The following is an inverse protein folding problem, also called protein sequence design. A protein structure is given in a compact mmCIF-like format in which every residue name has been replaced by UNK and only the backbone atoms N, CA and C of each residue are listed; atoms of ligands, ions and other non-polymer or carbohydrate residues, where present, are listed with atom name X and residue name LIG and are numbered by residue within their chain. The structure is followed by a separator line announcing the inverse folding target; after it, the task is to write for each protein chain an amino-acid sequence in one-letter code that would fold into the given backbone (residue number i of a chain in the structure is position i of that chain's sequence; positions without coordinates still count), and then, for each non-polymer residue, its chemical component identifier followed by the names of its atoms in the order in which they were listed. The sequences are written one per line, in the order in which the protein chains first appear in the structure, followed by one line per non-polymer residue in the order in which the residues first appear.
data_IF_299336463794
#
_entry.id   IF_299336463794
#
_cell.length_a   1.000
_cell.length_b   1.000
_cell.length_c   1.000
_cell.angle_alpha   90.00
_cell.angle_beta   90.00
_cell.angle_gamma   90.00
#
_symmetry.space_group_name_H-M   'P 1'
#
loop_
_entity.id
_entity.type
_entity.pdbx_description
1 polymer ?
#
# COMPACT_ATOMS: atom_id res chain seq x y z
N UNK A 1 23.86 -0.74 9.66
CA UNK A 1 22.70 -1.24 9.62
C UNK A 1 21.70 -1.91 9.32
N UNK A 2 20.96 -2.85 9.17
CA UNK A 2 19.58 -3.50 8.84
C UNK A 2 18.46 -2.23 8.94
N UNK A 3 18.31 -1.28 8.31
CA UNK A 3 16.80 -0.96 7.99
C UNK A 3 15.76 -1.62 7.93
N UNK A 4 15.25 -2.40 8.97
CA UNK A 4 14.46 -2.92 8.36
C UNK A 4 12.90 -2.21 8.97
N UNK A 5 11.73 -2.55 7.77
CA UNK A 5 10.72 -1.77 7.97
C UNK A 5 9.88 -1.89 9.53
N UNK A 6 10.49 -2.53 10.12
CA UNK A 6 10.07 -2.77 12.00
C UNK A 6 10.70 -1.47 12.80
N UNK A 7 9.73 -1.62 13.06
CA UNK A 7 10.21 0.17 14.29
C UNK A 7 11.08 -0.83 15.57
N UNK A 8 11.53 0.00 15.86
CA UNK A 8 12.84 -0.35 17.00
C UNK A 8 12.14 -0.37 18.05
N UNK A 9 12.40 -1.50 18.82
CA UNK A 9 11.62 -1.81 20.46
C UNK A 9 12.28 -0.88 20.94
N UNK A 10 11.22 -0.15 22.04
CA UNK A 10 11.73 0.66 23.17
C UNK A 10 12.53 -0.16 24.21
N UNK A 11 13.27 0.12 25.09
CA UNK A 11 14.19 0.01 26.60
C UNK A 11 12.60 -0.88 26.75
N UNK A 12 11.41 -0.78 27.13
CA UNK A 12 10.25 -1.34 27.51
C UNK A 12 9.93 -2.49 26.82
N UNK A 13 10.37 -2.98 25.62
CA UNK A 13 10.01 -3.77 24.80
C UNK A 13 8.60 -3.75 24.34
N UNK A 14 8.19 -2.41 24.31
CA UNK A 14 7.19 -2.01 23.11
C UNK A 14 7.73 -1.89 22.16
N UNK A 15 6.82 -1.73 21.11
CA UNK A 15 6.44 -1.65 19.57
C UNK A 15 6.54 0.01 19.76
N UNK A 16 8.22 0.65 19.04
CA UNK A 16 7.98 2.50 19.21
C UNK A 16 8.23 2.11 17.20
N UNK A 17 7.00 3.00 16.87
CA UNK A 17 6.69 3.28 15.83
C UNK A 17 7.30 4.68 15.10
N UNK A 18 8.43 4.86 14.35
CA UNK A 18 8.17 6.00 13.97
C UNK A 18 6.92 6.59 12.90
N UNK A 19 7.10 8.40 13.21
CA UNK A 19 5.85 8.67 12.27
C UNK A 19 6.17 8.79 11.26
N UNK A 20 5.03 8.81 10.33
CA UNK A 20 4.49 8.57 9.18
C UNK A 20 5.17 10.16 8.63
N UNK A 21 6.16 10.31 7.33
CA UNK A 21 6.43 11.07 6.64
C UNK A 21 5.28 11.76 5.84
N UNK A 22 5.06 11.06 5.04
CA UNK A 22 3.72 11.55 3.84
C UNK A 22 2.03 11.98 5.00
N UNK A 23 1.85 12.72 5.18
CA UNK A 23 0.76 12.90 5.97
C UNK A 23 -0.31 13.89 5.47
N UNK A 24 -0.66 14.05 4.14
CA UNK A 24 -1.22 14.90 3.67
C UNK A 24 -2.93 14.47 3.39
N UNK A 25 -3.54 15.67 3.40
CA UNK A 25 -4.90 15.11 3.82
C UNK A 25 -5.90 15.08 2.07
N UNK A 26 -6.58 14.67 1.80
CA UNK A 26 -7.50 14.85 0.96
C UNK A 26 -8.27 16.05 0.91
N UNK A 27 -8.60 17.13 0.47
CA UNK A 27 -8.93 18.15 1.00
C UNK A 27 -10.51 18.16 0.85
N UNK A 28 -10.51 17.88 -1.01
CA UNK A 28 -11.81 18.25 -1.79
C UNK A 28 -12.71 16.26 -2.03
N UNK A 29 -13.86 16.83 -2.16
CA UNK A 29 -14.29 15.56 -2.83
C UNK A 29 -14.12 14.91 -3.65
N UNK A 30 -13.51 13.75 -3.99
CA UNK A 30 -12.65 13.00 -4.97
C UNK A 30 -14.30 12.22 -5.69
N UNK A 31 -14.49 12.53 -6.74
CA UNK A 31 -15.29 12.00 -8.28
C UNK A 31 -14.75 11.18 -9.65
N UNK A 32 -13.58 11.94 -9.61
CA UNK A 32 -12.70 11.20 -10.18
C UNK A 32 -12.37 9.41 -10.32
N UNK A 33 -12.65 9.04 -11.14
CA UNK A 33 -12.36 7.45 -10.79
C UNK A 33 -10.52 7.10 -11.01
N UNK A 34 -10.27 6.07 -10.21
CA UNK A 34 -8.89 5.43 -10.45
C UNK A 34 -8.06 6.97 -10.63
N UNK A 35 -8.47 7.81 -9.89
CA UNK A 35 -7.42 8.84 -9.69
C UNK A 35 -6.63 8.42 -8.61
N UNK A 36 -6.77 7.71 -7.73
CA UNK A 36 -6.22 7.13 -6.64
C UNK A 36 -6.00 5.72 -6.34
N UNK A 37 -4.77 5.45 -5.94
CA UNK A 37 -4.37 4.43 -6.02
C UNK A 37 -3.89 3.98 -4.15
N UNK A 38 -4.41 2.80 -3.82
CA UNK A 38 -4.02 2.21 -2.29
C UNK A 38 -2.80 1.20 -2.68
N UNK A 39 -2.22 1.27 -2.15
CA UNK A 39 -0.62 0.19 -2.06
C UNK A 39 -0.85 -0.61 -0.89
N UNK A 40 -0.94 -1.82 -1.03
CA UNK A 40 -1.07 -2.55 0.71
C UNK A 40 0.15 -4.08 0.51
N UNK A 41 -0.40 -4.59 1.39
CA UNK A 41 0.33 -6.19 1.69
C UNK A 41 -1.01 -6.75 2.36
N UNK A 42 -1.43 -7.80 2.15
CA UNK A 42 -2.32 -8.61 2.84
C UNK A 42 -1.50 -9.02 4.35
N UNK A 43 -0.25 -9.03 4.53
CA UNK A 43 0.05 -9.44 5.43
C UNK A 43 0.78 -8.03 6.55
N UNK A 44 0.02 -6.81 5.96
CA UNK A 44 -0.04 -5.65 6.89
C UNK A 44 -0.69 -5.56 7.56
N UNK A 45 -1.26 -5.55 9.18
CA UNK A 45 -3.25 -5.26 9.63
C UNK A 45 -2.99 -3.71 9.75
N UNK A 46 -1.72 -3.25 9.53
CA UNK A 46 -2.36 -1.35 8.99
C UNK A 46 -2.40 -1.23 7.67
N UNK A 47 -2.22 -2.07 6.15
CA UNK A 47 -2.91 -1.49 5.62
C UNK A 47 -4.31 -2.50 5.38
N UNK A 48 -4.38 -3.81 5.91
CA UNK A 48 -5.59 -4.33 6.32
C UNK A 48 -7.11 -3.37 6.39
N UNK A 49 -6.81 -2.72 7.47
CA UNK A 49 -7.65 -1.79 8.16
C UNK A 49 -8.57 -0.42 6.76
N UNK A 50 -7.04 0.02 6.34
CA UNK A 50 -7.22 0.40 5.33
C UNK A 50 -8.11 -0.31 4.01
N UNK A 51 -8.13 -1.11 3.40
CA UNK A 51 -8.89 -2.25 2.59
C UNK A 51 -10.23 -2.60 3.30
N UNK A 52 -10.44 -2.79 4.50
CA UNK A 52 -11.66 -2.91 4.95
C UNK A 52 -12.37 -2.07 4.90
N UNK A 53 -11.70 -0.64 5.11
CA UNK A 53 -12.91 0.49 5.31
C UNK A 53 -12.92 0.61 3.06
N UNK A 54 -12.25 0.73 2.55
CA UNK A 54 -12.10 0.67 1.48
C UNK A 54 -13.56 -0.27 0.61
N UNK A 55 -13.52 -1.72 1.02
CA UNK A 55 -14.68 -2.46 0.83
C UNK A 55 -15.55 -1.84 1.37
N UNK A 56 -15.87 -1.66 2.58
CA UNK A 56 -16.93 -1.25 3.44
C UNK A 56 -17.48 -0.19 2.48
N UNK A 57 -16.76 0.77 2.19
CA UNK A 57 -17.50 1.64 1.50
C UNK A 57 -17.89 1.56 0.07
N UNK A 58 -17.70 -0.13 -0.39
CA UNK A 58 -17.60 0.08 -1.82
C UNK A 58 -16.93 0.46 -2.84
N UNK A 59 -15.56 1.06 -2.15
CA UNK A 59 -14.70 1.96 -3.22
C UNK A 59 -13.97 1.44 -4.73
N UNK A 60 -14.11 0.17 -4.39
CA UNK A 60 -12.93 -1.15 -5.24
C UNK A 60 -13.71 -0.87 -6.95
N UNK A 61 -14.08 -0.10 -7.05
CA UNK A 61 -14.38 0.37 -8.54
C UNK A 61 -14.12 1.78 -8.94
N UNK A 62 -13.61 2.25 -7.67
CA UNK A 62 -13.46 4.04 -7.64
C UNK A 62 -11.98 4.38 -7.35
N UNK A 63 -11.18 3.60 -6.59
CA UNK A 63 -9.72 3.52 -6.14
C UNK A 63 -9.40 2.07 -6.68
N UNK A 64 -7.88 2.14 -7.04
CA UNK A 64 -6.73 1.37 -7.91
C UNK A 64 -6.30 0.78 -6.91
N UNK A 65 -6.11 -0.58 -6.37
CA UNK A 65 -5.72 -1.78 -5.44
C UNK A 65 -4.54 -2.19 -5.73
N UNK A 66 -3.21 -1.66 -5.34
CA UNK A 66 -2.15 -2.64 -5.95
C UNK A 66 -1.21 -3.17 -4.54
N UNK A 67 -0.87 -4.40 -4.73
CA UNK A 67 -0.18 -5.08 -3.99
C UNK A 67 0.84 -5.50 -3.85
N UNK A 68 1.59 -5.49 -2.72
CA UNK A 68 2.87 -6.31 -2.58
C UNK A 68 2.85 -7.38 -2.11
N UNK A 69 3.96 -7.96 -2.63
CA UNK A 69 4.44 -9.56 -2.11
C UNK A 69 4.26 -9.65 -0.71
N UNK A 70 3.57 -10.48 -0.06
CA UNK A 70 3.33 -10.65 1.34
C UNK A 70 4.40 -11.08 2.49
N UNK A 71 5.94 -11.75 1.94
CA UNK A 71 6.71 -11.60 2.37
C UNK A 71 7.97 -10.60 2.07
N UNK A 72 8.55 -10.03 2.50
CA UNK A 72 9.87 -9.30 2.67
C UNK A 72 10.92 -9.69 2.06
N UNK A 73 11.25 -9.02 0.72
CA UNK A 73 12.07 -9.44 -0.25
C UNK A 73 13.45 -8.59 -0.01
N UNK A 74 14.36 -9.17 -0.91
CA UNK A 74 15.64 -8.16 -0.71
C UNK A 74 14.82 -7.00 -1.60
N UNK A 75 15.23 -5.59 -1.64
CA UNK A 75 14.50 -4.37 -1.98
C UNK A 75 15.75 -4.05 -2.97
N UNK A 76 16.91 -4.27 -3.43
CA UNK A 76 17.46 -3.94 -4.61
C UNK A 76 17.72 -5.54 -5.11
N UNK A 77 18.00 -5.52 -6.49
CA UNK A 77 17.73 -6.14 -7.30
C UNK A 77 19.50 -6.68 -7.71
N UNK A 78 20.07 -7.94 -7.54
CA UNK A 78 21.33 -8.27 -8.53
C UNK A 78 20.81 -8.12 -9.65
N UNK A 79 21.69 -7.49 -10.54
CA UNK A 79 20.94 -7.42 -11.85
C UNK A 79 22.08 -8.54 -12.62
N UNK A 80 21.21 -9.79 -13.48
CA UNK A 80 22.28 -10.43 -13.75
C UNK A 80 23.46 -10.01 -15.12
N UNK A 81 24.46 -10.38 -14.93
CA UNK A 81 25.66 -10.64 -16.04
C UNK A 81 25.02 -10.13 -17.32
N UNK A 82 23.87 -9.73 -17.69
CA UNK A 82 23.59 -9.66 -19.03
C UNK A 82 23.68 -8.54 -19.88
N UNK A 83 23.57 -7.25 -18.65
CA UNK A 83 23.34 -5.74 -18.47
C UNK A 83 24.99 -5.09 -18.63
N UNK A 84 25.39 -5.22 -19.99
CA UNK A 84 27.17 -4.81 -19.86
C UNK A 84 27.34 -3.17 -19.64
N UNK A 85 25.49 -2.57 -19.27
CA UNK A 85 25.95 -0.88 -19.47
C UNK A 85 25.45 -0.07 -17.83
N UNK A 86 25.07 -0.83 -16.94
CA UNK A 86 24.60 -0.36 -16.02
C UNK A 86 24.90 -0.69 -14.34
N UNK A 87 25.59 0.21 -13.68
CA UNK A 87 26.54 0.38 -12.50
C UNK A 87 25.22 -0.29 -11.43
N UNK A 88 26.41 -1.61 -10.84
CA UNK A 88 26.00 -2.94 -10.21
C UNK A 88 25.57 -1.84 -8.68
N UNK A 89 23.88 -2.00 -8.36
CA UNK A 89 23.34 -1.40 -7.22
C UNK A 89 24.08 -2.78 -6.30
N UNK A 90 24.72 -1.83 -5.21
CA UNK A 90 25.19 -2.85 -4.00
C UNK A 90 24.06 -3.05 -3.49
N UNK A 91 24.02 -4.80 -3.00
CA UNK A 91 23.26 -5.08 -2.30
C UNK A 91 23.31 -4.70 -0.66
N UNK A 92 22.81 -3.61 -0.34
CA UNK A 92 23.03 -2.95 1.30
C UNK A 92 22.65 -3.86 2.41
N UNK A 93 21.94 -5.08 2.19
CA UNK A 93 21.28 -5.81 2.72
C UNK A 93 20.01 -5.90 3.46
N UNK A 94 19.33 -5.17 2.88
CA UNK A 94 17.79 -3.94 3.06
C UNK A 94 16.64 -4.83 2.41
N UNK A 95 15.93 -5.66 3.41
CA UNK A 95 14.51 -6.31 3.33
C UNK A 95 13.31 -5.65 3.23
N UNK A 96 12.41 -5.79 2.70
CA UNK A 96 11.12 -5.09 2.25
C UNK A 96 10.01 -5.40 1.38
N UNK A 97 9.20 -4.86 1.40
CA UNK A 97 7.72 -5.00 0.51
C UNK A 97 8.51 -4.66 -0.94
N UNK A 98 8.02 -5.97 -1.81
CA UNK A 98 9.12 -5.72 -3.60
C UNK A 98 7.17 -5.94 -4.04
N UNK A 99 6.88 -5.18 -5.28
CA UNK A 99 5.99 -5.76 -6.22
C UNK A 99 6.13 -6.94 -7.26
N UNK A 100 5.07 -7.84 -7.01
CA UNK A 100 4.76 -9.34 -7.62
C UNK A 100 5.40 -9.05 -8.78
N UNK A 101 6.58 -9.79 -9.11
CA UNK A 101 6.48 -9.95 -10.89
C UNK A 101 6.01 -11.39 -11.46
N UNK A 102 6.16 -11.45 -12.71
CA UNK A 102 5.47 -13.11 -13.19
C UNK A 102 6.30 -14.53 -12.67
N UNK A 103 7.50 -13.93 -11.95
CA UNK A 103 8.32 -15.37 -11.18
C UNK A 103 8.01 -15.43 -9.53
N UNK A 104 7.23 -14.63 -9.25
CA UNK A 104 6.42 -14.92 -7.54
C UNK A 104 6.01 -16.31 -7.67
N UNK A 105 6.48 -16.89 -6.65
CA UNK A 105 6.43 -18.25 -6.40
C UNK A 105 5.02 -18.19 -5.16
N UNK A 106 4.31 -17.21 -5.08
CA UNK A 106 3.36 -17.70 -4.40
C UNK A 106 2.05 -16.77 -5.04
N UNK A 107 1.97 -16.55 -6.81
CA UNK A 107 1.32 -16.41 -7.15
C UNK A 107 0.77 -17.47 -7.77
N UNK A 108 2.09 -18.70 -8.51
CA UNK A 108 2.14 -19.27 -9.13
C UNK A 108 1.26 -20.74 -7.92
N UNK A 109 1.88 -20.17 -6.57
CA UNK A 109 0.96 -21.34 -5.83
C UNK A 109 -0.25 -21.33 -5.36
N UNK A 110 -0.82 -19.86 -5.26
CA UNK A 110 -2.38 -19.93 -5.44
C UNK A 110 -3.09 -20.55 -6.54
N UNK A 111 -2.73 -20.10 -7.61
CA UNK A 111 -3.20 -20.77 -9.36
C UNK A 111 -3.10 -22.26 -8.99
N UNK A 112 -1.95 -23.32 -8.42
CA UNK A 112 -2.45 -24.59 -8.03
C UNK A 112 -3.18 -24.86 -6.90
N UNK A 113 -3.97 -24.28 -6.24
CA UNK A 113 -4.87 -24.73 -5.00
C UNK A 113 -6.16 -24.36 -5.78
N UNK A 114 -7.11 -25.66 -6.43
CA UNK A 114 -7.79 -25.84 -7.51
C UNK A 114 -9.55 -25.32 -6.07
N UNK A 115 -9.37 -25.59 -4.66
CA UNK A 115 -10.05 -24.80 -3.57
C UNK A 115 -9.89 -23.42 -3.17
N UNK A 116 -8.63 -22.68 -4.07
CA UNK A 116 -8.37 -21.41 -4.16
C UNK A 116 -8.67 -20.74 -4.96
N UNK A 117 -9.61 -21.50 -5.99
CA UNK A 117 -10.43 -20.40 -7.04
C UNK A 117 -11.29 -19.59 -5.78
N UNK A 118 -10.30 -19.15 -4.53
CA UNK A 118 -10.89 -17.81 -3.96
C UNK A 118 -10.69 -16.61 -5.03
N UNK A 119 -11.74 -15.70 -4.89
CA UNK A 119 -12.09 -14.83 -5.57
C UNK A 119 -10.89 -13.72 -5.44
N UNK A 120 -9.86 -13.88 -4.21
CA UNK A 120 -9.43 -12.87 -4.58
C UNK A 120 -8.32 -12.46 -5.69
N UNK A 121 -8.10 -13.69 -6.78
CA UNK A 121 -8.20 -13.72 -8.43
C UNK A 121 -8.97 -12.70 -8.87
N UNK A 122 -10.25 -12.73 -8.49
CA UNK A 122 -11.32 -11.98 -8.99
C UNK A 122 -11.91 -10.92 -8.65
N UNK A 123 -11.04 -10.44 -7.38
CA UNK A 123 -11.35 -9.11 -6.76
C UNK A 123 -10.23 -8.33 -7.05
N UNK A 124 -9.75 -8.58 -7.65
CA UNK A 124 -7.77 -7.88 -8.29
C UNK A 124 -8.26 -8.15 -9.55
N UNK A 125 -8.77 -8.87 -10.30
CA UNK A 125 -8.86 -8.49 -11.91
C UNK A 125 -10.19 -8.70 -12.54
N UNK A 126 -10.66 -8.28 -11.84
CA UNK A 126 -12.12 -7.56 -12.89
C UNK A 126 -11.94 -6.59 -13.61
N UNK A 127 -10.56 -6.01 -14.05
CA UNK A 127 -10.29 -4.87 -14.83
C UNK A 127 -9.04 -5.87 -15.59
N UNK A 128 -9.39 -6.67 -17.08
CA UNK A 128 -8.95 -7.32 -17.99
C UNK A 128 -7.10 -7.25 -17.23
N UNK A 129 -6.32 -8.40 -16.93
CA UNK A 129 -5.42 -7.92 -17.02
C UNK A 129 -4.41 -7.43 -17.71
N UNK A 130 -4.93 -7.60 -18.86
CA UNK A 130 -4.09 -7.10 -19.99
C UNK A 130 -3.74 -5.15 -19.90
N UNK A 131 -4.75 -4.16 -18.81
CA UNK A 131 -4.65 -3.41 -18.88
C UNK A 131 -4.65 -2.95 -17.72
N UNK A 132 -3.69 -3.61 -16.57
CA UNK A 132 -2.89 -3.12 -15.46
C UNK A 132 -1.96 -2.84 -15.95
N UNK A 133 -1.70 -1.08 -15.96
CA UNK A 133 -0.32 -1.07 -16.14
C UNK A 133 0.88 -1.13 -14.96
N UNK A 134 1.82 -2.67 -15.22
CA UNK A 134 2.41 -2.51 -14.56
C UNK A 134 3.65 -1.26 -14.08
N UNK A 135 3.86 -1.82 -12.49
CA UNK A 135 4.34 -0.39 -12.05
C UNK A 135 5.65 -1.27 -12.26
N UNK A 136 6.59 0.31 -12.71
CA UNK A 136 7.89 0.27 -12.86
C UNK A 136 8.72 -0.28 -11.70
N UNK A 137 8.32 -0.41 -10.67
CA UNK A 137 9.46 -0.49 -9.67
C UNK A 137 9.04 -1.44 -9.07
N UNK A 138 10.23 -1.79 -9.07
CA UNK A 138 10.73 -3.58 -8.44
C UNK A 138 10.33 -3.31 -7.04
N UNK A 139 10.45 -2.19 -6.06
CA UNK A 139 10.19 -2.55 -4.13
C UNK A 139 9.31 -0.99 -3.89
N UNK A 140 8.92 -1.21 -2.91
CA UNK A 140 8.26 -0.21 -2.23
C UNK A 140 9.92 1.43 -1.85
N UNK A 141 10.65 0.59 -1.65
CA UNK A 141 11.95 1.01 -1.08
C UNK A 141 12.14 1.96 -2.75
N UNK A 142 12.38 1.56 -3.73
CA UNK A 142 12.22 2.48 -5.21
C UNK A 142 11.20 3.55 -5.30
N UNK A 143 10.18 3.15 -4.64
CA UNK A 143 8.47 4.08 -4.68
C UNK A 143 9.08 5.19 -4.16
N UNK A 144 9.11 4.99 -2.96
CA UNK A 144 9.88 6.09 -2.39
C UNK A 144 10.49 7.03 -2.40
N UNK A 145 11.94 6.33 -2.97
CA UNK A 145 13.68 7.24 -3.25
C UNK A 145 12.71 8.00 -4.31
N UNK A 146 12.27 7.14 -5.49
CA UNK A 146 11.51 8.15 -6.90
C UNK A 146 10.74 9.12 -6.39
N UNK A 147 9.82 9.13 -5.37
CA UNK A 147 9.03 10.50 -4.96
C UNK A 147 9.85 11.49 -4.33
N UNK A 148 10.73 10.87 -3.37
CA UNK A 148 11.44 11.85 -2.37
C UNK A 148 12.99 11.20 -1.82
N UNK A 149 14.06 11.18 -3.22
CA UNK A 149 15.42 10.67 -3.40
C UNK A 149 16.40 11.14 -1.85
N UNK A 150 15.92 12.06 -1.21
CA UNK A 150 16.00 12.56 0.41
C UNK A 150 15.84 11.39 1.67
N UNK A 151 14.59 10.89 1.09
CA UNK A 151 13.72 9.65 2.14
C UNK A 151 14.86 8.76 2.80
N UNK A 152 14.64 9.08 3.93
CA UNK A 152 15.47 7.60 4.77
C UNK A 152 14.80 6.92 6.13
N UNK A 153 13.46 7.13 5.72
CA UNK A 153 11.89 6.54 7.05
C UNK A 153 12.48 4.99 6.49
N UNK A 154 10.75 4.86 7.17
CA UNK A 154 10.42 3.42 6.59
C UNK A 154 9.78 3.02 5.85
N UNK A 155 10.28 2.43 4.21
CA UNK A 155 9.64 2.28 3.25
C UNK A 155 8.19 1.37 3.62
N UNK A 156 7.36 2.01 4.36
CA UNK A 156 6.14 1.38 5.00
C UNK A 156 4.95 1.28 3.84
N UNK A 157 4.27 0.02 4.18
CA UNK A 157 2.63 0.31 3.47
C UNK A 157 1.40 -0.01 4.40
N UNK A 158 0.36 0.80 4.33
CA UNK A 158 -0.10 1.33 3.43
C UNK A 158 0.29 2.53 2.58
N UNK A 159 -0.20 3.06 1.67
CA UNK A 159 0.32 3.94 0.93
C UNK A 159 -0.89 4.45 -0.22
N UNK A 160 -1.55 6.00 0.01
CA UNK A 160 -2.30 6.80 -0.73
C UNK A 160 -1.82 7.36 -1.46
N UNK A 161 -1.58 6.73 -3.40
CA UNK A 161 -1.27 7.84 -4.42
C UNK A 161 -1.55 7.93 -5.54
N UNK A 162 -1.63 9.71 -5.31
CA UNK A 162 -2.24 10.56 -6.23
C UNK A 162 -2.05 10.37 -8.03
N UNK A 163 -2.48 9.59 -8.79
CA UNK A 163 -2.34 8.87 -9.77
C UNK A 163 -1.68 10.06 -10.90
N UNK A 164 -2.78 10.49 -10.68
CA UNK A 164 -2.99 12.59 -11.50
C UNK A 164 -1.30 13.57 -11.07
N UNK A 165 -1.33 13.66 -10.24
CA UNK A 165 -0.29 14.19 -9.61
C UNK A 165 0.95 13.51 -9.74
N UNK A 166 0.72 12.51 -9.36
CA UNK A 166 2.18 11.23 -9.51
C UNK A 166 3.15 11.24 -7.94
N UNK A 167 2.33 11.70 -6.75
CA UNK A 167 2.65 11.93 -5.46
C UNK A 167 2.53 10.83 -4.61
N UNK A 168 3.08 10.46 -3.64
CA UNK A 168 2.51 9.93 -2.69
C UNK A 168 1.73 10.68 -1.51
N UNK A 169 0.75 10.76 -1.25
CA UNK A 169 -0.30 11.57 -0.43
C UNK A 169 -0.27 11.46 0.86
N UNK A 170 -0.51 9.20 1.46
CA UNK A 170 -0.45 9.80 2.73
C UNK A 170 -0.20 8.16 2.88
N UNK A 171 1.20 7.84 4.04
CA UNK A 171 1.30 6.43 3.93
C UNK A 171 0.88 6.33 5.82
N UNK A 172 0.37 7.41 5.98
CA UNK A 172 -0.66 7.00 7.66
C UNK A 172 -1.95 6.53 7.54
N UNK A 173 -2.27 4.86 8.43
CA UNK A 173 -3.31 4.18 7.63
C UNK A 173 -4.46 4.86 8.75
N UNK A 174 -4.14 5.44 9.41
CA UNK A 174 -5.40 6.03 10.66
C UNK A 174 -5.83 7.17 9.89
N UNK A 175 -4.93 7.94 9.24
CA UNK A 175 -5.44 9.10 8.33
C UNK A 175 -6.15 8.53 6.94
N UNK A 176 -5.42 7.77 6.41
CA UNK A 176 -6.37 7.06 5.02
C UNK A 176 -7.54 6.73 5.21
N UNK A 177 -8.04 6.09 6.32
CA UNK A 177 -9.05 5.55 6.36
C UNK A 177 -9.96 6.72 6.88
N UNK A 178 -9.96 7.54 7.50
CA UNK A 178 -10.60 8.71 7.15
C UNK A 178 -10.69 9.43 6.01
N UNK A 179 -9.83 9.74 5.29
CA UNK A 179 -10.33 10.40 4.04
C UNK A 179 -10.70 8.99 2.86
N UNK A 180 -11.03 7.97 2.85
CA UNK A 180 -11.75 7.00 2.22
C UNK A 180 -12.78 6.87 2.92
N UNK A 181 -13.69 7.29 4.12
CA UNK A 181 -14.62 7.14 4.43
C UNK A 181 -15.43 8.60 4.15
N UNK A 182 -14.40 9.82 4.18
CA UNK A 182 -15.58 11.03 4.08
C UNK A 182 -15.24 11.78 2.90
N UNK A 183 -13.90 11.55 1.96
CA UNK A 183 -13.55 12.18 0.63
C UNK A 183 -14.48 11.27 -0.61
N UNK A 184 -14.18 10.63 -0.47
CA UNK A 184 -14.84 9.61 -1.99
C UNK A 184 -16.13 8.79 -2.08
N UNK A 185 -17.09 9.96 -1.19
CA UNK A 185 -18.32 9.63 -0.98
C UNK A 185 -19.01 9.40 -2.60
N UNK A 186 -19.02 9.80 -3.87
CA UNK A 186 -19.32 9.61 -5.22
C UNK A 186 -19.06 8.88 -5.71
N UNK A 187 -18.12 8.19 -5.53
CA UNK A 187 -17.15 6.68 -6.05
C UNK A 187 -17.94 5.61 -4.87
N UNK A 188 -18.50 5.85 -3.52
CA UNK A 188 -18.95 5.13 -2.92
C UNK A 188 -19.78 4.49 -3.35
N UNK A 189 -20.02 2.59 -3.24
CA UNK A 189 -21.26 2.13 -3.08
C UNK A 189 -22.34 2.52 -2.21
N UNK A 190 -21.85 2.27 -0.77
CA UNK A 190 -22.17 2.44 0.38
C UNK A 190 -22.34 3.58 0.79
N UNK A 191 -22.69 4.82 -0.04
CA UNK A 191 -21.82 6.54 -0.01
C UNK A 191 -22.83 6.70 1.90
N UNK A 192 -24.27 6.28 2.29
CA UNK A 192 -24.56 6.07 3.23
C UNK A 192 -24.08 5.49 4.73
N UNK A 193 -22.98 4.71 4.19
CA UNK A 193 -22.20 4.13 5.86
C UNK A 193 -21.03 5.34 5.80
N UNK A 194 -21.33 6.14 7.20
CA UNK A 194 -20.19 6.61 7.92
C UNK A 194 -19.47 5.20 8.94
N UNK A 195 -18.23 5.73 9.01
CA UNK A 195 -17.19 4.98 9.80
C UNK A 195 -17.08 5.84 10.90
N UNK A 196 -17.00 6.62 10.74
CA UNK A 196 -16.40 7.83 11.56
C UNK A 196 -17.28 9.21 12.23
N UNK A 197 -18.87 8.43 12.83
CA UNK A 197 -19.82 9.19 12.84
C UNK A 197 -19.27 10.31 14.08
N UNK A 198 -19.96 11.50 14.09
CA UNK A 198 -19.80 12.68 14.92
C UNK A 198 -19.87 12.16 16.08
N UNK A 199 -21.28 11.45 16.51
CA UNK A 199 -21.88 11.01 18.13
C UNK A 199 -20.42 10.19 18.40
N UNK A 200 -19.59 9.36 17.65
CA UNK A 200 -18.04 8.55 18.21
C UNK A 200 -17.03 9.05 17.68
N UNK A 201 -17.16 10.24 17.85
CA UNK A 201 -15.76 10.23 17.02
C UNK A 201 -14.70 10.65 18.72
N UNK A 202 -14.82 10.93 19.57
CA UNK A 202 -14.29 11.13 20.66
C UNK A 202 -13.97 9.76 21.35
N UNK A 203 -14.89 8.78 21.42
CA UNK A 203 -14.28 7.15 21.72
C UNK A 203 -13.59 6.54 20.64
N UNK A 204 -13.99 7.19 19.42
CA UNK A 204 -13.18 6.50 18.81
C UNK A 204 -11.25 6.92 18.77
N UNK A 205 -11.27 8.05 18.95
CA UNK A 205 -9.90 8.60 18.82
C UNK A 205 -9.34 8.24 20.20
N UNK A 206 -9.89 8.21 21.19
CA UNK A 206 -9.36 7.58 22.47
C UNK A 206 -8.96 5.84 22.18
N UNK A 207 -9.58 5.59 22.02
CA UNK A 207 -9.33 4.26 21.46
C UNK A 207 -8.20 3.78 20.76
N UNK A 208 -7.60 4.88 19.65
CA UNK A 208 -6.60 4.52 18.42
C UNK A 208 -5.60 5.44 19.16
N UNK A 209 -5.38 6.33 20.29
CA UNK A 209 -4.04 6.62 20.91
C UNK A 209 -3.00 5.33 21.99
#
# INVERSE_FOLDING_TARGET
ERHTAVAAVDPKGRFARNESSFRDRISDIVSEKNRYKLIVSYACPWATRCLSVLYLKGLDDGIEVEIVHPTWQKTRRKRGKDDENEEEEEDDGHAGWVFPNENSRWIQHLSGIESAKFEVQEYHTRKDPKKTKKTEFYSIRDFYEEHDNSYKGPFTVPILYDQTEKRIVNNESSEIIRDLNARFQPLAKNATLDLYPESKRKEIDEMNE
#
